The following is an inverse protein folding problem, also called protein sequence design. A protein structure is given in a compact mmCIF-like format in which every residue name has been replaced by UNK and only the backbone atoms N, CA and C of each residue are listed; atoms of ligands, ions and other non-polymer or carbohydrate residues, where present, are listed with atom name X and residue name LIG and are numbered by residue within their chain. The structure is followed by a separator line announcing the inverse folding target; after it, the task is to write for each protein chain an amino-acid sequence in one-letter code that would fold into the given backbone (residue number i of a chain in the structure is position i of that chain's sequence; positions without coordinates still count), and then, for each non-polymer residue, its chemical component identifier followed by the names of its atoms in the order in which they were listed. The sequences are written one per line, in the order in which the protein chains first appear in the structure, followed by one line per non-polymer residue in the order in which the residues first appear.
data_IF_210064988835
#
_entry.id   IF_210064988835
#
_cell.length_a   1.000
_cell.length_b   1.000
_cell.length_c   1.000
_cell.angle_alpha   90.00
_cell.angle_beta   90.00
_cell.angle_gamma   90.00
#
_symmetry.space_group_name_H-M   'P 1'
#
loop_
_entity.id
_entity.type
_entity.pdbx_description
1 polymer ?
#
# COMPACT_ATOMS: atom_id res chain seq x y z
N UNK A 1 -20.31 -7.69 -0.69
CA UNK A 1 -20.27 -8.28 0.58
C UNK A 1 -19.23 -9.65 1.23
N UNK A 2 -17.90 -8.36 1.23
CA UNK A 2 -16.85 -9.20 1.96
C UNK A 2 -17.06 -10.47 2.59
N UNK A 3 -17.13 -11.12 2.44
CA UNK A 3 -17.33 -12.69 3.45
C UNK A 3 -15.56 -12.81 3.78
N UNK A 4 -15.48 -11.95 5.16
CA UNK A 4 -14.67 -11.87 6.55
C UNK A 4 -14.75 -13.73 6.80
N UNK A 5 -14.26 -14.53 6.82
CA UNK A 5 -14.67 -15.75 7.49
C UNK A 5 -14.85 -15.82 8.83
N UNK A 6 -16.04 -16.25 9.08
CA UNK A 6 -15.50 -15.85 11.04
C UNK A 6 -15.26 -17.48 11.54
N UNK A 7 -14.51 -17.31 12.30
CA UNK A 7 -13.90 -18.41 13.12
C UNK A 7 -14.94 -19.61 13.55
N UNK A 8 -14.66 -20.82 13.31
CA UNK A 8 -15.95 -21.63 14.76
C UNK A 8 -14.89 -21.44 15.65
N UNK A 9 -16.56 -21.50 16.78
CA UNK A 9 -15.78 -21.90 18.21
C UNK A 9 -15.04 -22.72 18.22
N UNK A 10 -14.11 -22.63 19.31
CA UNK A 10 -12.92 -23.79 19.22
C UNK A 10 -11.70 -24.11 18.49
N UNK A 11 -11.47 -22.79 17.05
CA UNK A 11 -10.37 -22.63 16.59
C UNK A 11 -9.49 -21.82 16.54
N UNK A 12 -8.26 -21.52 16.57
CA UNK A 12 -7.54 -20.36 16.94
C UNK A 12 -7.86 -19.81 15.82
N UNK A 13 -7.97 -18.47 15.39
CA UNK A 13 -7.64 -17.45 14.30
C UNK A 13 -6.08 -17.41 14.01
N UNK A 14 -5.72 -17.23 12.73
CA UNK A 14 -4.42 -16.61 12.58
C UNK A 14 -4.35 -15.48 13.47
N UNK A 15 -5.52 -14.56 13.46
CA UNK A 15 -5.64 -13.16 14.09
C UNK A 15 -6.74 -12.75 15.55
N UNK A 16 -5.88 -12.73 16.60
CA UNK A 16 -6.82 -12.73 17.81
C UNK A 16 -6.66 -11.35 18.29
N UNK A 17 -7.93 -10.63 18.73
CA UNK A 17 -7.61 -9.32 19.39
C UNK A 17 -7.07 -9.37 20.95
N UNK A 18 -6.68 -8.62 21.61
CA UNK A 18 -5.90 -8.48 22.92
C UNK A 18 -6.63 -9.14 24.04
N UNK A 19 -8.00 -8.51 23.75
CA UNK A 19 -9.05 -9.07 24.80
C UNK A 19 -9.88 -10.33 24.15
N UNK A 20 -8.85 -10.98 23.46
CA UNK A 20 -9.79 -12.42 22.92
C UNK A 20 -10.99 -12.62 22.38
N UNK A 21 -12.11 -11.51 22.36
CA UNK A 21 -13.16 -11.95 22.18
C UNK A 21 -13.66 -11.79 20.37
N UNK A 22 -12.69 -11.37 19.67
CA UNK A 22 -12.62 -11.18 18.25
C UNK A 22 -11.41 -12.12 17.07
N UNK A 23 -11.42 -13.41 16.48
CA UNK A 23 -10.67 -13.80 15.88
C UNK A 23 -11.06 -14.44 14.69
N UNK A 24 -9.86 -13.64 13.87
CA UNK A 24 -10.27 -13.88 12.11
C UNK A 24 -8.78 -15.11 11.56
N UNK A 25 -9.54 -15.26 10.45
CA UNK A 25 -8.48 -16.35 9.33
C UNK A 25 -7.85 -15.39 8.54
N UNK A 26 -6.87 -15.31 8.13
CA UNK A 26 -6.61 -14.64 6.44
C UNK A 26 -7.12 -15.54 5.72
N UNK A 27 -7.61 -15.06 4.81
CA UNK A 27 -7.65 -15.74 3.05
C UNK A 27 -6.27 -16.59 2.75
N UNK A 28 -6.62 -17.75 2.25
CA UNK A 28 -5.50 -18.40 1.34
C UNK A 28 -4.73 -17.36 0.13
N UNK A 29 -5.00 -16.56 0.05
CA UNK A 29 -4.42 -15.59 -1.16
C UNK A 29 -3.78 -14.58 -0.31
N UNK A 30 -4.11 -14.21 0.71
CA UNK A 30 -3.64 -13.32 1.84
C UNK A 30 -2.28 -13.90 2.11
N UNK A 31 -2.34 -15.28 2.77
CA UNK A 31 -1.20 -16.04 2.94
C UNK A 31 -0.24 -16.36 1.70
N UNK A 32 -0.73 -16.81 1.10
CA UNK A 32 0.06 -16.80 -0.58
C UNK A 32 0.67 -15.24 -0.81
N UNK A 33 0.66 -14.72 -0.68
CA UNK A 33 0.65 -12.92 -0.98
C UNK A 33 1.83 -12.70 0.03
N UNK A 34 1.56 -12.97 1.20
CA UNK A 34 2.57 -13.02 2.83
C UNK A 34 3.69 -13.92 2.48
N UNK A 35 3.84 -15.19 2.34
CA UNK A 35 4.81 -16.19 2.24
C UNK A 35 5.55 -16.37 0.87
N UNK A 36 4.57 -15.93 -0.39
CA UNK A 36 5.14 -15.98 -1.72
C UNK A 36 5.18 -14.60 -1.77
N UNK A 37 5.60 -13.60 -1.67
CA UNK A 37 5.38 -12.05 -2.73
C UNK A 37 5.77 -11.96 -3.73
N UNK A 38 4.55 -11.58 -4.17
CA UNK A 38 4.94 -11.41 -6.00
C UNK A 38 5.80 -10.11 -6.13
N UNK A 39 6.36 -10.02 -7.29
CA UNK A 39 7.64 -8.96 -7.51
C UNK A 39 8.68 -8.64 -6.15
N UNK A 40 8.88 -8.71 -5.30
CA UNK A 40 9.51 -8.22 -3.97
C UNK A 40 11.07 -8.37 -4.15
N UNK A 41 11.65 -7.46 -4.53
CA UNK A 41 12.75 -6.67 -4.43
C UNK A 41 13.68 -7.53 -3.77
N UNK A 42 14.22 -8.55 -4.24
CA UNK A 42 15.69 -9.49 -3.45
C UNK A 42 16.81 -9.07 -3.61
N UNK A 43 18.03 -9.43 -2.22
CA UNK A 43 18.75 -8.76 -2.15
C UNK A 43 19.35 -7.12 -3.19
N UNK A 44 20.21 -7.15 -3.61
CA UNK A 44 20.47 -5.86 -4.19
C UNK A 44 21.21 -5.97 -5.91
N UNK A 45 19.31 -6.03 -6.23
CA UNK A 45 18.87 -5.77 -7.76
C UNK A 45 19.30 -4.40 -8.51
N UNK A 46 19.76 -4.30 -9.28
CA UNK A 46 19.76 -3.20 -10.17
C UNK A 46 18.74 -2.66 -10.19
N UNK A 47 18.90 -1.48 -9.56
CA UNK A 47 17.13 -0.56 -9.20
C UNK A 47 17.81 0.84 -10.29
N UNK A 48 18.80 0.44 -11.16
CA UNK A 48 19.02 1.77 -12.09
C UNK A 48 18.12 1.92 -13.52
N UNK A 49 17.43 0.71 -13.92
CA UNK A 49 16.48 0.28 -14.85
C UNK A 49 14.68 1.10 -14.73
N UNK A 50 14.72 1.29 -13.53
CA UNK A 50 13.82 1.99 -13.00
C UNK A 50 13.47 3.58 -12.79
N UNK A 51 12.84 4.15 -13.43
CA UNK A 51 12.50 5.20 -14.29
C UNK A 51 11.43 5.76 -13.32
N UNK A 52 10.74 5.58 -11.90
CA UNK A 52 10.31 5.51 -11.23
C UNK A 52 10.28 5.37 -9.74
N UNK A 53 9.99 6.10 -8.84
CA UNK A 53 10.49 5.50 -7.60
C UNK A 53 9.64 6.48 -6.21
N UNK A 54 9.17 5.69 -5.68
CA UNK A 54 8.03 6.41 -4.51
C UNK A 54 8.54 5.60 -3.20
N UNK A 55 8.20 6.41 -2.03
CA UNK A 55 8.57 6.47 -0.77
C UNK A 55 8.01 6.60 0.26
N UNK A 56 7.19 5.88 0.93
CA UNK A 56 5.87 6.18 1.91
C UNK A 56 6.32 5.67 3.54
N UNK A 57 6.45 6.57 4.71
CA UNK A 57 6.70 5.68 6.06
C UNK A 57 7.81 6.44 6.40
N UNK A 58 8.18 6.25 7.73
CA UNK A 58 9.41 5.89 8.14
C UNK A 58 10.40 5.12 8.87
N UNK A 59 11.53 4.68 8.79
CA UNK A 59 12.31 3.55 9.28
C UNK A 59 11.83 3.44 10.72
N UNK A 60 11.66 5.03 11.63
CA UNK A 60 11.98 5.35 13.02
C UNK A 60 10.45 4.47 13.65
N UNK A 61 9.62 4.34 12.45
CA UNK A 61 7.89 3.79 12.83
C UNK A 61 8.22 2.43 12.35
N UNK A 62 8.53 1.81 11.76
CA UNK A 62 9.16 0.31 11.16
C UNK A 62 8.04 -0.05 10.23
N UNK A 63 7.18 0.99 9.84
CA UNK A 63 6.45 1.08 8.39
C UNK A 63 7.01 1.78 7.57
N UNK A 64 8.17 1.43 6.45
CA UNK A 64 8.68 2.13 5.91
C UNK A 64 8.09 0.64 3.92
N UNK A 65 7.37 2.07 3.40
CA UNK A 65 7.76 1.18 1.88
C UNK A 65 8.35 1.79 0.68
N UNK A 66 8.96 1.20 0.08
CA UNK A 66 9.63 1.47 -1.34
C UNK A 66 9.24 0.92 -2.59
N UNK A 67 9.06 1.73 -3.45
CA UNK A 67 8.79 1.32 -4.55
C UNK A 67 9.08 1.27 -5.65
N UNK A 68 9.75 0.48 -6.76
CA UNK A 68 10.60 1.09 -8.09
C UNK A 68 9.67 0.59 -9.39
N UNK A 69 9.45 1.14 -10.03
CA UNK A 69 8.21 1.48 -11.29
C UNK A 69 9.37 1.56 -12.67
N UNK A 70 9.06 0.32 -13.80
CA UNK A 70 9.71 0.97 -14.92
C UNK A 70 8.33 1.08 -15.87
N UNK A 71 7.82 2.35 -16.28
CA UNK A 71 6.95 2.72 -17.04
C UNK A 71 7.64 3.34 -18.40
N UNK A 72 6.92 2.21 -19.32
CA UNK A 72 7.69 2.65 -21.04
C UNK A 72 6.87 4.20 -21.47
N UNK A 73 8.19 4.44 -21.30
CA UNK A 73 7.63 6.30 -21.91
C UNK A 73 6.52 6.42 -23.12
N UNK A 74 6.14 4.98 -23.93
CA UNK A 74 5.44 5.12 -25.36
C UNK A 74 3.99 5.26 -25.39
N UNK A 75 3.84 4.30 -24.06
CA UNK A 75 2.38 3.67 -23.52
C UNK A 75 2.17 4.13 -22.53
N UNK A 76 3.10 5.17 -21.34
CA UNK A 76 2.68 5.30 -19.96
C UNK A 76 2.72 4.02 -19.12
N UNK A 77 2.60 2.83 -19.33
CA UNK A 77 2.51 1.45 -18.77
C UNK A 77 3.07 1.35 -18.03
N UNK A 78 2.55 0.61 -16.82
CA UNK A 78 3.67 0.14 -15.88
C UNK A 78 4.06 -1.54 -16.12
N UNK A 79 5.48 -1.52 -17.11
CA UNK A 79 5.99 -2.75 -17.58
C UNK A 79 6.64 -3.45 -16.11
N UNK A 80 7.06 -3.09 -15.26
CA UNK A 80 7.57 -3.74 -13.91
C UNK A 80 7.40 -2.85 -12.93
N UNK A 81 7.02 -3.30 -11.34
CA UNK A 81 6.68 -3.14 -10.69
C UNK A 81 8.09 -4.08 -9.20
N UNK A 82 8.45 -3.12 -8.56
CA UNK A 82 9.09 -4.01 -7.78
C UNK A 82 8.97 -3.18 -6.06
N UNK A 83 9.33 -3.97 -4.98
CA UNK A 83 8.90 -3.40 -3.77
C UNK A 83 9.60 -3.78 -2.49
N UNK A 84 9.62 -2.82 -1.44
CA UNK A 84 10.74 -3.79 -0.33
C UNK A 84 9.74 -3.17 0.57
N UNK A 85 9.70 -3.68 2.13
CA UNK A 85 9.22 -2.96 3.34
C UNK A 85 9.39 -3.85 4.10
N UNK A 86 9.40 -2.74 5.85
CA UNK A 86 10.04 -3.24 6.68
C UNK A 86 8.16 -3.38 7.34
N UNK A 87 7.83 -3.43 6.89
CA UNK A 87 5.82 -3.38 7.51
C UNK A 87 5.30 -4.74 7.89
N UNK A 88 4.22 -4.87 8.13
CA UNK A 88 4.25 -5.89 8.83
C UNK A 88 3.09 -7.07 7.44
N UNK A 89 3.05 -8.29 7.94
CA UNK A 89 2.58 -9.49 7.44
C UNK A 89 1.29 -8.47 6.04
N UNK A 90 0.28 -7.85 6.46
CA UNK A 90 -0.65 -7.17 6.06
C UNK A 90 -0.18 -6.29 4.93
N UNK A 91 0.95 -5.42 5.25
CA UNK A 91 1.48 -4.99 4.02
C UNK A 91 2.04 -5.13 3.16
N UNK A 92 2.86 -6.56 3.31
CA UNK A 92 3.66 -7.33 2.40
C UNK A 92 2.19 -8.01 1.86
N UNK A 93 1.39 -8.70 2.37
CA UNK A 93 0.50 -9.04 1.14
C UNK A 93 -0.45 -8.15 0.40
N UNK A 94 -0.66 -7.39 1.09
CA UNK A 94 -1.45 -5.66 0.00
C UNK A 94 -0.60 -5.31 -0.97
N UNK A 95 1.20 -5.20 -1.10
CA UNK A 95 1.87 -4.31 -2.07
C UNK A 95 2.07 -5.76 -2.53
N UNK A 96 2.54 -7.14 -2.34
CA UNK A 96 2.05 -7.97 -3.28
C UNK A 96 0.92 -7.95 -4.24
N UNK A 97 -0.14 -7.80 -3.34
CA UNK A 97 -1.12 -8.39 -4.31
C UNK A 97 -1.11 -6.63 -5.72
N UNK A 98 -1.21 -5.57 -4.79
CA UNK A 98 -1.50 -4.46 -5.72
C UNK A 98 0.46 -4.54 -6.64
N UNK A 99 1.11 -4.71 -6.37
CA UNK A 99 2.19 -5.14 -7.87
C UNK A 99 1.46 -6.41 -8.83
N UNK A 100 0.74 -6.78 -8.44
CA UNK A 100 0.12 -7.98 -9.64
C UNK A 100 -0.59 -7.15 -10.39
N UNK A 101 -1.65 -6.56 -9.63
CA UNK A 101 -2.67 -5.84 -10.42
C UNK A 101 -2.16 -4.60 -10.96
N UNK A 102 -0.89 -3.94 -10.88
CA UNK A 102 -0.14 -2.80 -11.69
C UNK A 102 0.24 -3.48 -13.12
N UNK A 103 0.63 -4.84 -13.01
CA UNK A 103 1.65 -5.31 -13.48
C UNK A 103 1.06 -6.55 -14.69
N UNK A 104 -0.39 -6.76 -14.15
CA UNK A 104 -0.87 -7.83 -15.03
C UNK A 104 -1.57 -7.21 -16.28
N UNK A 105 -2.03 -8.33 -16.98
CA UNK A 105 -2.53 -7.92 -18.53
C UNK A 105 -1.57 -6.73 -19.57
N UNK A 106 -0.52 -7.13 -19.36
CA UNK A 106 0.41 -5.86 -20.01
C UNK A 106 0.65 -4.39 -19.47
N UNK A 107 0.45 -4.35 -17.89
CA UNK A 107 0.65 -3.42 -17.11
C UNK A 107 -0.91 -1.84 -17.53
N UNK A 108 -1.07 -1.87 -15.79
CA UNK A 108 -1.96 -0.51 -16.02
C UNK A 108 -1.41 0.87 -16.39
N UNK A 109 -1.49 1.52 -17.04
CA UNK A 109 -1.21 2.96 -17.69
C UNK A 109 -1.07 4.02 -16.14
N UNK A 110 -0.66 5.18 -16.20
CA UNK A 110 -0.57 6.10 -14.80
C UNK A 110 -1.59 6.00 -14.48
N UNK A 111 -2.33 7.01 -15.43
CA UNK A 111 -4.00 7.06 -15.60
C UNK A 111 -4.71 6.30 -14.70
N UNK A 112 -4.63 4.94 -15.32
CA UNK A 112 -5.35 3.85 -14.38
C UNK A 112 -4.94 3.40 -13.28
N UNK A 113 -3.91 3.35 -12.61
CA UNK A 113 -2.85 3.05 -11.90
C UNK A 113 -3.38 3.96 -10.78
N UNK A 114 -3.62 5.56 -11.25
CA UNK A 114 -3.98 6.42 -10.10
C UNK A 114 -4.93 5.99 -9.61
N UNK A 115 -6.11 5.61 -10.16
CA UNK A 115 -7.77 5.14 -10.00
C UNK A 115 -7.59 3.70 -9.15
N UNK A 116 -6.60 3.00 -8.80
CA UNK A 116 -6.64 1.69 -8.29
C UNK A 116 -6.87 2.61 -6.69
N UNK A 117 -7.82 1.88 -5.90
CA UNK A 117 -8.19 2.24 -4.76
C UNK A 117 -7.84 1.36 -3.69
N UNK A 118 -7.35 1.14 -2.16
CA UNK A 118 -7.10 0.59 -1.07
C UNK A 118 -7.99 -0.28 -1.19
N UNK A 119 -9.14 -0.59 -1.69
CA UNK A 119 -10.57 -1.47 -1.31
C UNK A 119 -10.48 -2.57 -2.73
N UNK A 120 -10.11 -1.57 -3.98
CA UNK A 120 -10.00 -2.62 -4.38
C UNK A 120 -8.52 -3.82 -4.40
N UNK A 121 -7.54 -3.38 -3.62
CA UNK A 121 -6.54 -4.24 -3.26
C UNK A 121 -7.07 -5.72 -2.52
N UNK A 122 -7.88 -4.75 -0.99
CA UNK A 122 -8.32 -5.56 0.00
C UNK A 122 -9.55 -6.55 -0.84
N UNK A 123 -10.20 -6.30 -1.70
CA UNK A 123 -11.43 -7.07 -2.20
C UNK A 123 -10.56 -8.73 -2.81
N UNK A 124 -9.31 -7.87 -3.96
CA UNK A 124 -9.14 -8.95 -4.43
C UNK A 124 -8.24 -9.97 -3.34
N UNK A 125 -7.83 -9.62 -2.38
CA UNK A 125 -7.07 -10.34 -1.25
C UNK A 125 -8.54 -11.27 -0.67
N UNK A 126 -9.52 -11.15 -0.98
CA UNK A 126 -10.37 -11.59 -0.19
C UNK A 126 -10.97 -11.29 0.72
N UNK A 127 -10.67 -9.73 1.67
CA UNK A 127 -10.84 -9.28 2.65
C UNK A 127 -9.14 -9.27 4.05
N UNK A 128 -9.61 -8.35 4.49
CA UNK A 128 -8.51 -7.83 5.52
C UNK A 128 -9.39 -7.22 6.75
N UNK A 129 -8.34 -8.17 8.03
CA UNK A 129 -9.18 -7.43 9.21
C UNK A 129 -9.01 -6.03 9.55
N UNK A 130 -10.02 -5.55 9.45
CA UNK A 130 -10.66 -4.07 9.58
C UNK A 130 -9.42 -2.95 10.26
N UNK A 131 -8.62 -3.67 10.96
CA UNK A 131 -7.60 -2.91 12.04
C UNK A 131 -6.72 -2.73 11.05
N UNK A 132 -6.27 -3.66 10.24
CA UNK A 132 -5.26 -3.32 8.94
C UNK A 132 -5.61 -2.82 7.30
N UNK A 133 -6.39 -2.35 7.24
CA UNK A 133 -6.97 -1.38 6.60
C UNK A 133 -5.75 -0.54 6.30
N UNK A 134 -5.17 0.23 7.10
CA UNK A 134 -3.69 1.07 6.90
C UNK A 134 -2.81 0.64 5.84
N UNK A 135 -2.74 -1.00 6.16
CA UNK A 135 -1.70 -1.55 5.23
C UNK A 135 -1.88 -1.27 3.49
N UNK A 136 -2.44 -1.56 3.21
CA UNK A 136 -3.41 -1.09 1.56
C UNK A 136 -2.84 0.50 1.48
N UNK A 137 -3.74 1.45 2.22
CA UNK A 137 -3.47 2.98 2.41
C UNK A 137 -1.98 3.14 1.74
N UNK A 138 -1.44 2.52 2.89
CA UNK A 138 0.82 2.58 2.71
C UNK A 138 0.49 2.44 1.11
N UNK A 139 0.55 1.69 0.62
CA UNK A 139 0.44 0.77 -0.41
C UNK A 139 0.35 2.33 -1.52
N UNK A 140 -0.69 2.54 -1.60
CA UNK A 140 -1.30 3.39 -2.33
C UNK A 140 -0.63 4.65 -2.80
N UNK A 141 -0.30 5.40 -1.55
CA UNK A 141 0.25 6.40 -0.69
C UNK A 141 1.76 6.04 -1.80
N UNK A 142 2.56 4.76 -1.27
CA UNK A 142 3.75 4.91 -2.38
C UNK A 142 3.55 4.74 -4.23
N UNK A 143 2.48 4.15 -4.46
CA UNK A 143 2.35 3.85 -5.91
C UNK A 143 2.06 5.45 -6.27
N UNK A 144 1.04 6.51 -5.98
CA UNK A 144 1.16 7.80 -6.22
C UNK A 144 2.28 8.46 -6.22
N UNK A 145 3.14 8.56 -5.20
CA UNK A 145 4.22 9.07 -5.08
C UNK A 145 5.34 8.49 -6.29
N UNK A 146 5.56 7.28 -6.56
CA UNK A 146 6.21 6.74 -7.72
C UNK A 146 5.89 7.64 -9.24
N UNK A 147 4.33 7.50 -9.33
CA UNK A 147 3.98 7.97 -10.32
C UNK A 147 4.12 9.55 -10.30
N UNK A 148 4.05 10.22 -9.30
CA UNK A 148 4.70 11.67 -9.14
C UNK A 148 6.43 11.72 -9.41
N UNK A 149 6.89 11.14 -9.08
CA UNK A 149 7.77 10.87 -9.25
C UNK A 149 8.32 10.81 -10.57
N UNK A 150 7.69 9.79 -11.66
CA UNK A 150 7.67 9.94 -12.58
C UNK A 150 7.30 11.00 -13.78
N UNK A 151 6.43 11.82 -13.19
CA UNK A 151 6.52 12.89 -14.03
C UNK A 151 7.14 13.99 -13.52
N UNK A 152 7.95 14.29 -12.20
CA UNK A 152 8.94 15.23 -12.12
C UNK A 152 10.54 14.66 -13.36
N UNK A 153 10.64 13.55 -13.06
CA UNK A 153 11.60 13.25 -14.01
C UNK A 153 11.25 13.19 -15.84
N UNK A 154 10.19 13.00 -16.09
CA UNK A 154 9.54 13.39 -17.25
C UNK A 154 9.41 14.53 -17.55
N UNK A 155 9.21 15.44 -16.91
CA UNK A 155 9.06 17.14 -16.98
C UNK A 155 7.47 17.40 -17.38
N UNK A 156 6.55 16.27 -16.78
CA UNK A 156 5.63 16.60 -16.43
C UNK A 156 4.77 17.04 -15.60
N UNK A 157 5.35 18.67 -15.12
CA UNK A 157 4.90 18.78 -13.56
C UNK A 157 3.35 19.19 -13.62
N UNK A 158 2.80 19.48 -14.54
CA UNK A 158 0.97 20.06 -14.83
C UNK A 158 -0.06 18.39 -14.01
N UNK A 159 0.99 17.66 -14.54
CA UNK A 159 0.20 16.06 -14.01
C UNK A 159 0.67 15.41 -12.42
N UNK A 160 1.31 16.47 -11.70
CA UNK A 160 1.56 16.21 -10.48
C UNK A 160 0.40 16.23 -9.64
N UNK A 161 -0.06 15.25 -8.97
CA UNK A 161 -0.98 15.45 -8.12
C UNK A 161 -0.53 15.71 -6.58
N UNK A 162 0.26 16.89 -5.78
CA UNK A 162 0.45 17.23 -4.66
C UNK A 162 -0.78 16.38 -3.57
N UNK A 163 -0.51 15.40 -2.77
CA UNK A 163 -1.46 15.35 -2.11
C UNK A 163 -2.12 16.76 -1.36
N UNK A 164 -2.85 17.10 -1.51
CA UNK A 164 -3.13 18.51 -0.84
C UNK A 164 -3.32 18.16 0.69
N UNK A 165 -2.67 18.90 1.66
CA UNK A 165 -2.36 18.80 3.05
C UNK A 165 -4.02 19.77 3.51
N UNK A 166 -5.00 19.36 3.85
CA UNK A 166 -5.73 20.78 4.32
C UNK A 166 -5.47 20.78 6.10
N UNK A 167 -5.04 22.34 5.69
CA UNK A 167 -4.97 22.28 7.27
C UNK A 167 -5.87 22.51 7.92
N UNK A 168 -6.30 21.79 8.97
CA UNK A 168 -7.10 21.54 10.38
C UNK A 168 -7.21 22.29 11.08
N UNK A 169 -6.40 22.46 12.00
CA UNK A 169 -5.77 23.51 12.94
C UNK A 169 -5.07 24.33 12.27
N UNK A 170 -5.10 25.26 12.23
CA UNK A 170 -4.30 26.57 12.29
C UNK A 170 -3.30 27.54 12.74
N UNK A 171 -3.40 27.09 13.96
CA UNK A 171 -3.44 27.75 15.33
C UNK A 171 -2.10 26.63 15.88
N UNK A 172 -2.35 25.11 15.67
CA UNK A 172 -1.35 23.84 15.90
C UNK A 172 -0.42 23.83 14.81
N UNK A 173 -0.52 23.96 13.68
CA UNK A 173 -0.66 23.72 12.53
C UNK A 173 -0.43 22.14 12.10
N UNK A 174 -1.87 21.36 12.27
CA UNK A 174 -2.05 20.10 11.87
C UNK A 174 -2.60 20.41 11.09
N UNK A 175 -2.54 19.55 9.85
CA UNK A 175 -3.04 19.01 8.94
C UNK A 175 -3.99 17.73 8.61
N UNK A 176 -4.79 17.42 7.66
CA UNK A 176 -5.58 16.20 7.64
C UNK A 176 -4.39 15.00 7.84
N UNK A 177 -3.44 15.62 7.22
CA UNK A 177 -2.15 14.36 7.26
C UNK A 177 -1.76 13.90 8.47
N UNK A 178 -1.36 14.94 9.31
CA UNK A 178 -0.55 14.61 10.50
C UNK A 178 -2.05 13.69 11.63
N UNK A 179 -2.99 14.15 11.13
CA UNK A 179 -4.32 13.62 11.86
C UNK A 179 -4.54 12.38 11.09
N UNK A 180 -3.88 11.58 9.64
CA UNK A 180 -4.56 10.22 9.25
C UNK A 180 -2.89 9.56 9.84
N UNK A 181 -1.89 10.29 9.53
CA UNK A 181 -0.78 9.63 10.58
C UNK A 181 -1.11 9.08 11.75
N UNK A 182 -1.09 10.14 13.01
CA UNK A 182 -1.46 9.66 14.36
C UNK A 182 -2.78 8.76 13.92
N UNK A 183 -3.17 8.46 13.91
CA UNK A 183 -4.77 7.75 13.31
C UNK A 183 -3.83 6.09 13.26
N UNK A 184 -3.19 6.10 12.22
CA UNK A 184 -2.31 5.03 11.53
C UNK A 184 -1.25 4.45 12.73
N UNK A 185 -0.96 5.54 13.27
CA UNK A 185 -0.20 4.85 14.53
C UNK A 185 -0.75 4.51 15.86
N UNK A 186 -2.22 4.58 15.59
CA UNK A 186 -2.82 3.84 16.96
C UNK A 186 -3.76 5.44 17.92
N UNK A 187 -3.35 6.45 17.36
CA UNK A 187 -4.34 7.30 18.01
C UNK A 187 -5.37 7.06 17.84
N UNK A 188 -6.77 7.19 19.02
CA UNK A 188 -8.06 7.24 19.16
C UNK A 188 -8.63 8.42 19.82
N UNK A 189 -8.05 9.63 19.99
CA UNK A 189 -8.61 10.82 20.20
C UNK A 189 -7.82 11.72 20.24
N UNK A 190 -8.49 12.86 20.14
CA UNK A 190 -7.79 14.26 19.88
C UNK A 190 -7.73 14.89 21.35
N UNK A 191 -6.59 14.67 21.89
CA UNK A 191 -6.15 15.22 22.83
C UNK A 191 -4.66 15.74 23.01
#
# INVERSE_FOLDING_TARGET
MSHVQKANPGTQGDVTTKDGGQSWFYTDTVKDHFFNPKNFLKGEEDTARFNAVGKVGSPACGDELRVWMRVDPATERIVEFRWKTFGCGSAIASTSMASVMVTENGGLTLDEARKLKPQDIMERLGGLPQRKFHCSVLCDKALRDAINDYFRRSNQFDRIVAEASRLVDPVAKVTDKDIEEAVLEGAHTIE
#
